data_IF_736704797991
#
_entry.id   IF_736704797991
#
_cell.length_a   1.000
_cell.length_b   1.000
_cell.length_c   1.000
_cell.angle_alpha   90.00
_cell.angle_beta   90.00
_cell.angle_gamma   90.00
#
_symmetry.space_group_name_H-M   'P 1'
#
loop_
_entity.id
_entity.type
_entity.pdbx_description
1 polymer ?
#
# COMPACT_ATOMS: atom_id res chain seq x y z
N UNK A 1 7.74 34.99 -11.23
CA UNK A 1 7.13 34.41 -9.88
C UNK A 1 7.83 33.22 -9.17
N UNK A 2 8.69 33.13 -8.44
CA UNK A 2 10.14 32.17 -7.97
C UNK A 2 9.67 31.55 -6.55
N UNK A 3 8.56 32.36 -5.86
CA UNK A 3 8.93 32.74 -4.83
C UNK A 3 8.18 31.26 -3.73
N UNK A 4 7.30 30.41 -4.15
CA UNK A 4 6.57 29.49 -3.47
C UNK A 4 6.89 27.48 -3.71
N UNK A 5 7.89 27.59 -4.85
CA UNK A 5 8.68 26.33 -4.85
C UNK A 5 9.00 25.61 -4.16
N UNK A 6 9.43 26.54 -2.56
CA UNK A 6 10.02 26.36 -1.54
C UNK A 6 8.98 25.53 -0.35
N UNK A 7 7.66 25.94 -0.54
CA UNK A 7 6.35 25.68 0.26
C UNK A 7 5.76 24.51 -0.16
N UNK A 8 6.15 24.50 -1.52
CA UNK A 8 5.47 23.12 -2.44
C UNK A 8 5.84 21.82 -2.28
N UNK A 9 7.08 21.85 -1.61
CA UNK A 9 8.13 20.48 -1.70
C UNK A 9 7.45 19.67 -0.44
N UNK A 10 7.40 20.00 1.04
CA UNK A 10 6.99 19.68 2.08
C UNK A 10 5.24 19.22 2.08
N UNK A 11 4.45 20.27 1.21
CA UNK A 11 3.65 19.97 1.14
C UNK A 11 2.86 18.33 0.49
N UNK A 12 4.16 18.62 -0.66
CA UNK A 12 4.06 17.12 -1.78
C UNK A 12 4.30 15.74 -0.92
N UNK A 13 4.83 16.23 0.02
CA UNK A 13 5.91 15.07 1.22
C UNK A 13 4.83 14.48 1.99
N UNK A 14 3.97 15.75 2.49
CA UNK A 14 3.12 15.07 3.92
C UNK A 14 1.38 14.12 3.04
N UNK A 15 1.53 15.03 1.61
CA UNK A 15 0.14 14.52 0.63
C UNK A 15 0.53 13.00 0.38
N UNK A 16 2.00 12.97 0.12
CA UNK A 16 2.26 11.62 -0.87
C UNK A 16 1.78 10.50 0.93
N UNK A 17 2.75 10.78 2.18
CA UNK A 17 2.96 9.96 3.24
C UNK A 17 1.51 9.74 3.58
N UNK A 18 0.49 11.21 3.38
CA UNK A 18 -0.84 11.09 3.79
C UNK A 18 -1.85 9.81 3.28
N UNK A 19 -1.48 10.32 2.49
CA UNK A 19 -2.40 9.06 0.80
C UNK A 19 -1.85 7.65 0.93
N UNK A 20 -0.38 7.17 0.87
CA UNK A 20 0.10 6.14 0.98
C UNK A 20 -0.35 5.40 2.57
N UNK A 21 -0.67 6.04 3.96
CA UNK A 21 -1.11 5.57 5.12
C UNK A 21 -2.23 5.45 5.11
N UNK A 22 -3.11 6.25 4.23
CA UNK A 22 -4.95 5.73 3.84
C UNK A 22 -5.19 4.53 3.17
N UNK A 23 -4.12 4.89 2.04
CA UNK A 23 -4.25 3.50 0.82
C UNK A 23 -4.47 2.19 1.84
N UNK A 24 -2.97 2.10 2.64
CA UNK A 24 -2.81 1.04 3.48
C UNK A 24 -4.06 0.68 4.39
N UNK A 25 -4.30 1.65 4.81
CA UNK A 25 -5.34 1.75 6.11
C UNK A 25 -6.74 0.77 4.83
N UNK A 26 -7.02 1.96 4.06
CA UNK A 26 -8.31 0.75 2.70
C UNK A 26 -8.02 -0.85 2.26
N UNK A 27 -6.83 -0.68 1.73
CA UNK A 27 -6.24 -2.30 1.84
C UNK A 27 -6.89 -3.08 3.03
N UNK A 28 -6.07 -2.46 3.86
CA UNK A 28 -6.49 -3.44 5.42
C UNK A 28 -7.92 -3.79 5.81
N UNK A 29 -8.67 -2.68 5.58
CA UNK A 29 -9.88 -2.81 5.93
C UNK A 29 -10.59 -3.65 4.39
N UNK A 30 -10.29 -3.50 3.22
CA UNK A 30 -10.69 -4.33 2.18
C UNK A 30 -10.42 -5.84 2.47
N UNK A 31 -9.04 -6.45 2.77
CA UNK A 31 -8.81 -7.66 3.01
C UNK A 31 -9.37 -8.73 4.21
N UNK A 32 -9.69 -7.53 5.20
CA UNK A 32 -10.70 -7.82 6.07
C UNK A 32 -11.90 -8.22 5.94
N UNK A 33 -12.74 -7.24 5.21
CA UNK A 33 -14.05 -7.26 4.85
C UNK A 33 -13.86 -8.64 3.89
N UNK A 34 -12.75 -8.69 2.47
CA UNK A 34 -12.85 -9.38 2.00
C UNK A 34 -12.56 -10.88 2.43
N UNK A 35 -12.17 -11.25 3.38
CA UNK A 35 -11.69 -12.45 4.14
C UNK A 35 -13.09 -13.04 5.06
N UNK A 36 -13.96 -11.56 6.15
CA UNK A 36 -15.03 -12.32 6.35
C UNK A 36 -16.04 -12.71 5.40
N UNK A 37 -16.29 -11.69 4.31
CA UNK A 37 -17.41 -12.20 3.13
C UNK A 37 -16.39 -13.62 2.98
N UNK A 38 -15.83 -14.01 1.98
CA UNK A 38 -15.37 -15.29 1.94
C UNK A 38 -15.51 -16.11 2.72
N UNK A 39 -15.28 -16.26 4.04
CA UNK A 39 -15.08 -17.22 5.39
C UNK A 39 -17.29 -17.64 5.31
N UNK A 40 -17.99 -16.38 5.16
CA UNK A 40 -19.13 -16.79 5.22
C UNK A 40 -19.73 -17.24 3.89
N UNK A 41 -19.33 -17.01 2.32
CA UNK A 41 -19.96 -17.57 1.70
C UNK A 41 -19.38 -19.31 1.54
N UNK A 42 -18.22 -19.42 1.78
CA UNK A 42 -17.66 -20.96 2.51
C UNK A 42 -18.41 -22.01 3.32
N UNK A 43 -19.05 -20.77 4.01
CA UNK A 43 -19.87 -21.81 5.01
C UNK A 43 -21.41 -21.71 4.53
N UNK A 44 -21.47 -21.17 3.27
CA UNK A 44 -23.35 -21.88 2.87
C UNK A 44 -22.64 -23.02 1.63
N UNK A 45 -21.35 -22.50 1.41
CA UNK A 45 -20.98 -23.71 0.28
C UNK A 45 -20.97 -25.30 0.90
N UNK A 46 -19.91 -24.77 1.69
CA UNK A 46 -19.75 -26.26 2.40
C UNK A 46 -20.42 -27.36 3.34
N UNK A 47 -20.98 -26.34 4.07
CA UNK A 47 -21.82 -26.59 5.10
C UNK A 47 -20.82 -26.44 6.32
N UNK A 48 -21.57 -25.87 7.46
CA UNK A 48 -20.94 -25.65 8.56
C UNK A 48 -19.87 -26.77 9.67
N UNK A 49 -19.92 -27.51 9.14
CA UNK A 49 -18.74 -28.28 9.55
C UNK A 49 -17.86 -28.48 8.76
N UNK A 50 -17.62 -28.47 7.60
CA UNK A 50 -16.28 -27.96 6.77
C UNK A 50 -15.56 -26.65 7.06
N UNK A 51 -16.42 -25.70 6.93
CA UNK A 51 -15.55 -24.39 7.42
C UNK A 51 -14.80 -24.29 8.47
N UNK A 52 -14.69 -25.00 9.26
CA UNK A 52 -13.91 -24.83 10.51
C UNK A 52 -12.33 -25.94 10.28
N UNK A 53 -12.39 -26.52 9.26
CA UNK A 53 -11.62 -27.72 8.92
C UNK A 53 -10.54 -26.68 7.67
N UNK A 54 -10.82 -25.44 6.60
CA UNK A 54 -10.23 -24.95 6.49
C UNK A 54 -9.07 -23.81 6.88
N UNK A 55 -8.15 -24.00 7.30
CA UNK A 55 -7.22 -23.70 8.35
C UNK A 55 -7.33 -21.89 7.70
N UNK A 56 -7.79 -21.26 8.78
CA UNK A 56 -7.70 -19.66 9.00
C UNK A 56 -6.33 -19.11 8.72
N UNK A 57 -5.38 -19.74 8.49
CA UNK A 57 -4.02 -19.24 8.12
C UNK A 57 -4.29 -19.46 6.49
N UNK A 58 -5.17 -19.99 5.53
CA UNK A 58 -5.18 -20.12 4.17
C UNK A 58 -5.65 -18.40 3.96
N UNK A 59 -6.98 -17.83 4.57
CA UNK A 59 -7.57 -17.42 4.55
C UNK A 59 -6.66 -15.83 4.79
N UNK A 60 -6.29 -16.07 5.96
CA UNK A 60 -5.24 -14.97 6.24
C UNK A 60 -4.06 -14.89 5.14
N UNK A 61 -3.67 -15.86 4.46
CA UNK A 61 -2.34 -15.35 3.91
C UNK A 61 -2.85 -15.41 2.29
N UNK A 62 -4.15 -15.41 1.87
CA UNK A 62 -4.78 -14.51 0.90
C UNK A 62 -5.08 -13.14 0.49
N UNK A 63 -5.67 -12.95 2.58
CA UNK A 63 -6.19 -11.68 2.64
C UNK A 63 -4.65 -10.48 2.92
N UNK A 64 -3.51 -10.80 3.16
CA UNK A 64 -1.78 -10.14 3.27
C UNK A 64 -1.67 -10.47 1.39
N UNK A 65 -1.47 -11.68 1.26
CA UNK A 65 -1.05 -11.15 -0.65
C UNK A 65 -1.82 -10.15 -1.42
N UNK A 66 -3.22 -9.78 -0.87
CA UNK A 66 -3.93 -9.03 -1.87
C UNK A 66 -3.42 -7.92 -1.16
N UNK A 67 -3.37 -7.70 0.04
CA UNK A 67 -3.34 -6.07 0.71
C UNK A 67 -1.90 -6.00 0.44
N UNK A 68 -0.74 -7.26 0.30
CA UNK A 68 0.67 -6.28 -0.19
C UNK A 68 0.60 -6.21 -1.46
N UNK A 69 -0.19 -6.94 -2.43
CA UNK A 69 -0.02 -6.40 -3.97
C UNK A 69 -0.97 -5.34 -4.18
N UNK A 70 -1.71 -5.30 -3.44
CA UNK A 70 -2.53 -3.59 -3.52
C UNK A 70 -1.38 -2.56 -3.01
N UNK A 71 -0.85 -2.53 -2.09
CA UNK A 71 0.29 -1.66 -1.18
C UNK A 71 1.12 -1.36 -2.33
N UNK A 72 2.12 -2.89 -2.91
CA UNK A 72 2.80 -2.62 -3.93
C UNK A 72 2.39 -1.58 -5.23
N UNK A 73 1.33 -1.80 -5.99
CA UNK A 73 0.45 -0.99 -7.04
C UNK A 73 0.47 0.33 -6.67
N UNK A 74 -0.08 0.54 -5.46
CA UNK A 74 -0.53 2.38 -4.87
C UNK A 74 0.76 2.60 -4.57
N UNK A 75 1.78 2.06 -4.20
CA UNK A 75 3.47 2.54 -4.22
C UNK A 75 4.30 3.09 -5.24
N UNK A 76 3.90 2.11 -6.51
CA UNK A 76 4.07 2.36 -7.86
C UNK A 76 3.19 3.83 -8.52
N UNK A 77 2.05 3.78 -8.18
CA UNK A 77 1.47 4.77 -8.92
C UNK A 77 1.73 6.35 -8.26
N UNK A 78 2.00 6.22 -6.85
CA UNK A 78 1.92 7.37 -5.92
C UNK A 78 3.06 8.30 -6.49
N UNK A 79 4.17 7.08 -6.25
CA UNK A 79 5.73 7.84 -6.63
C UNK A 79 6.31 8.04 -8.68
N UNK A 80 5.20 7.36 -9.22
CA UNK A 80 5.44 7.31 -10.47
C UNK A 80 5.02 8.77 -10.66
N UNK A 81 3.64 9.01 -9.63
CA UNK A 81 2.99 10.78 -9.62
C UNK A 81 4.12 11.99 -9.60
N UNK A 82 4.68 11.15 -8.37
CA UNK A 82 6.02 12.29 -7.29
C UNK A 82 7.19 12.29 -8.71
N UNK A 83 7.77 11.72 -9.11
CA UNK A 83 8.45 11.53 -10.41
C UNK A 83 8.15 12.85 -11.18
N UNK A 84 6.93 12.83 -11.83
CA UNK A 84 6.59 14.04 -12.97
C UNK A 84 6.90 15.59 -12.23
N UNK A 85 6.55 15.48 -10.90
CA UNK A 85 7.01 16.66 -10.15
C UNK A 85 8.67 17.28 -10.17
N UNK A 86 9.11 16.38 -10.78
CA UNK A 86 10.94 16.54 -10.72
C UNK A 86 11.72 15.99 -9.74
N UNK A 87 11.03 15.45 -8.98
CA UNK A 87 11.88 15.05 -7.61
C UNK A 87 13.08 14.35 -8.01
N UNK A 88 14.10 14.49 -6.99
CA UNK A 88 15.21 13.82 -7.31
C UNK A 88 14.85 12.04 -6.99
N UNK A 89 15.73 10.80 -7.82
CA UNK A 89 15.17 9.95 -7.25
C UNK A 89 16.22 9.60 -5.71
N UNK A 90 16.90 10.12 -5.27
CA UNK A 90 17.67 10.26 -4.48
C UNK A 90 16.76 10.10 -3.02
N UNK A 91 15.95 11.50 -2.86
CA UNK A 91 14.87 11.99 -2.26
C UNK A 91 13.88 10.87 -2.75
N UNK A 92 13.36 10.78 -2.96
CA UNK A 92 12.06 9.89 -3.74
C UNK A 92 12.24 8.21 -2.76
N UNK A 93 13.49 7.88 -2.85
CA UNK A 93 13.79 6.15 -2.41
C UNK A 93 14.06 6.67 -0.95
N UNK A 94 14.59 7.78 -0.17
CA UNK A 94 14.70 7.98 0.94
C UNK A 94 13.02 8.40 1.86
N UNK A 95 12.18 8.86 0.74
CA UNK A 95 10.88 9.11 1.01
C UNK A 95 10.07 7.85 1.40
N UNK A 96 10.41 6.72 0.13
CA UNK A 96 9.45 5.83 -0.18
C UNK A 96 10.02 4.91 1.13
N UNK A 97 11.23 4.63 0.87
CA UNK A 97 11.84 3.74 2.43
C UNK A 97 11.28 4.08 3.85
N UNK A 98 11.62 5.41 3.84
CA UNK A 98 10.39 5.71 5.16
C UNK A 98 9.12 5.88 5.01
N UNK A 99 7.94 5.81 4.42
CA UNK A 99 6.86 5.99 4.48
C UNK A 99 6.96 3.92 4.48
N UNK A 100 7.46 3.07 3.65
CA UNK A 100 6.84 1.73 3.96
C UNK A 100 7.23 1.37 5.05
N UNK A 101 8.65 1.80 5.71
CA UNK A 101 8.18 1.46 7.08
C UNK A 101 7.03 1.76 8.49
N UNK A 102 6.77 3.09 8.09
CA UNK A 102 5.34 3.37 8.84
C UNK A 102 4.22 2.44 8.22
N UNK A 103 4.14 2.54 6.69
CA UNK A 103 2.91 1.44 6.00
C UNK A 103 2.66 0.19 6.85
N UNK A 104 4.20 -0.44 7.18
CA UNK A 104 4.36 -1.80 7.78
C UNK A 104 4.05 -1.63 9.53
N UNK A 105 4.29 -0.73 10.21
CA UNK A 105 4.01 -0.47 11.15
C UNK A 105 2.34 -0.36 11.46
N UNK A 106 2.06 0.66 10.95
CA UNK A 106 0.50 0.78 11.35
C UNK A 106 -0.48 -0.31 10.83
N UNK A 107 0.09 -1.15 9.57
CA UNK A 107 -0.58 -2.31 9.23
C UNK A 107 -0.14 -3.52 10.20
N UNK A 108 0.87 -3.53 10.83
CA UNK A 108 1.14 -4.47 11.85
C UNK A 108 -0.21 -4.25 13.19
N UNK A 109 0.16 -3.03 13.57
CA UNK A 109 -0.76 -2.76 14.50
C UNK A 109 -1.79 -3.01 14.52
N UNK A 110 -2.50 -2.30 13.39
CA UNK A 110 -3.75 -2.94 12.97
C UNK A 110 -4.20 -4.02 12.53
N UNK A 111 -3.38 -5.06 12.16
CA UNK A 111 -3.60 -6.70 12.57
C UNK A 111 -3.33 -6.90 13.78
N UNK A 112 -2.58 -6.63 14.49
CA UNK A 112 -2.83 -6.93 16.06
C UNK A 112 -4.05 -6.79 16.56
N UNK A 113 -5.09 -6.01 16.32
CA UNK A 113 -6.42 -5.74 16.40
C UNK A 113 -7.32 -6.80 16.25
N UNK A 114 -7.07 -7.50 15.22
CA UNK A 114 -8.21 -8.00 14.44
C UNK A 114 -7.80 -9.53 14.73
N UNK A 115 -8.70 -10.40 14.02
CA UNK A 115 -8.95 -12.05 14.31
C UNK A 115 -8.26 -12.62 13.81
N UNK A 116 -6.83 -12.13 12.69
CA UNK A 116 -6.54 -12.75 11.79
C UNK A 116 -4.67 -13.27 12.87
N UNK A 117 -5.04 -14.76 12.79
CA UNK A 117 -3.64 -15.16 12.79
C UNK A 117 -2.61 -14.90 12.63
N UNK A 118 -2.39 -14.76 11.68
CA UNK A 118 -0.85 -13.99 11.07
C UNK A 118 -0.12 -13.18 11.51
N UNK A 119 0.05 -12.28 12.85
CA UNK A 119 0.38 -11.29 12.95
C UNK A 119 1.63 -11.16 12.82
N UNK A 120 2.85 -11.64 13.42
CA UNK A 120 4.38 -11.25 13.51
C UNK A 120 4.68 -11.07 11.97
N UNK A 121 4.42 -11.29 11.25
CA UNK A 121 5.22 -11.41 9.80
C UNK A 121 4.42 -10.29 8.69
N UNK A 122 2.97 -9.95 9.36
CA UNK A 122 1.90 -9.39 8.04
C UNK A 122 2.60 -7.37 7.93
N UNK A 123 3.00 -6.72 8.76
CA UNK A 123 3.60 -5.68 8.66
C UNK A 123 4.84 -5.67 7.71
N UNK A 124 5.35 -6.62 7.68
CA UNK A 124 7.18 -7.10 7.16
C UNK A 124 6.43 -6.95 5.59
N UNK A 125 5.52 -7.89 5.14
CA UNK A 125 4.86 -8.08 3.77
C UNK A 125 4.96 -6.83 3.22
N UNK A 126 3.61 -6.03 3.78
CA UNK A 126 3.83 -4.75 2.98
C UNK A 126 4.82 -3.57 3.64
N UNK A 127 5.82 -3.68 4.24
CA UNK A 127 6.70 -2.94 4.07
C UNK A 127 7.60 -3.19 2.68
N UNK A 128 7.83 -4.75 2.76
CA UNK A 128 8.48 -5.30 1.12
C UNK A 128 7.56 -4.94 0.26
N UNK A 129 6.29 -5.32 0.35
CA UNK A 129 5.62 -4.43 -0.73
C UNK A 129 5.48 -3.15 -1.49
N UNK A 130 5.58 -2.39 -0.14
CA UNK A 130 5.71 -1.01 -0.33
C UNK A 130 7.36 -0.52 -0.56
N UNK A 131 8.07 -1.39 -0.24
CA UNK A 131 9.60 -0.81 -1.33
C UNK A 131 9.70 -1.51 -2.19
N UNK A 132 9.26 -2.57 -2.55
CA UNK A 132 9.16 -3.32 -3.94
C UNK A 132 8.57 -2.53 -5.31
N UNK A 133 7.09 -1.81 -4.69
CA UNK A 133 6.33 -1.31 -5.97
C UNK A 133 7.01 0.34 -5.92
N UNK A 134 7.14 1.03 -4.32
CA UNK A 134 7.60 2.46 -4.69
C UNK A 134 9.34 2.30 -5.35
N UNK A 135 9.92 1.40 -4.86
CA UNK A 135 11.30 1.58 -5.74
C UNK A 135 11.45 1.51 -7.14
N UNK A 136 10.58 0.07 -7.00
CA UNK A 136 10.28 0.56 -9.40
C UNK A 136 9.91 1.32 -9.64
N UNK A 137 9.50 2.16 -9.04
CA UNK A 137 8.69 3.36 -9.97
C UNK A 137 9.67 4.07 -9.70
N UNK A 138 10.81 4.34 -8.40
CA UNK A 138 11.77 5.62 -8.49
C UNK A 138 12.46 5.07 -9.96
N UNK A 139 13.01 3.92 -9.83
CA UNK A 139 14.40 3.11 -11.23
C UNK A 139 13.45 3.19 -12.58
N UNK A 140 12.27 3.35 -12.74
CA UNK A 140 11.68 2.92 -13.83
C UNK A 140 12.08 3.98 -14.83
N UNK A 141 12.21 4.26 -16.08
CA UNK A 141 12.09 4.84 -17.25
C UNK A 141 10.92 5.76 -17.31
N UNK A 142 11.10 7.07 -17.70
CA UNK A 142 10.53 8.01 -17.82
C UNK A 142 9.12 7.68 -18.99
N UNK A 143 9.56 7.01 -19.89
CA UNK A 143 8.78 6.39 -20.66
C UNK A 143 7.33 5.19 -20.19
N UNK A 144 8.21 4.34 -19.34
CA UNK A 144 7.05 3.31 -18.59
C UNK A 144 6.02 4.05 -17.79
N UNK A 145 5.97 5.08 -17.21
CA UNK A 145 5.39 6.04 -16.56
C UNK A 145 3.91 5.76 -17.00
N UNK A 146 3.22 5.53 -16.08
CA UNK A 146 1.42 5.13 -16.12
C UNK A 146 0.83 6.72 -15.82
N UNK A 147 1.16 7.83 -15.73
CA UNK A 147 0.49 8.94 -15.44
C UNK A 147 0.87 9.58 -17.01
N UNK A 148 0.23 10.95 -17.88
CA UNK A 148 0.18 11.41 -18.58
C UNK A 148 1.19 12.49 -18.31
N UNK A 149 1.77 13.02 -19.23
CA UNK A 149 2.87 14.07 -18.95
C UNK A 149 1.92 15.81 -18.36
N UNK A 150 0.51 15.71 -18.61
CA UNK A 150 -0.30 16.45 -18.02
C UNK A 150 -1.01 15.86 -16.64
N UNK A 151 -0.57 15.30 -15.94
CA UNK A 151 -1.27 14.76 -14.52
C UNK A 151 -0.52 15.71 -13.45
N UNK A 152 0.54 16.21 -13.51
CA UNK A 152 1.15 17.15 -12.69
C UNK A 152 0.22 18.30 -12.41
N UNK A 153 -0.57 18.90 -13.47
CA UNK A 153 -1.63 20.07 -13.36
C UNK A 153 -2.84 19.88 -12.67
N UNK A 154 -3.15 18.64 -12.72
CA UNK A 154 -3.97 18.10 -11.96
C UNK A 154 -4.40 18.04 -10.47
N UNK A 155 -3.37 18.27 -9.60
CA UNK A 155 -2.80 18.32 -8.58
C UNK A 155 -2.08 19.55 -7.83
N UNK A 156 -2.29 20.96 -9.10
CA UNK A 156 -1.89 22.30 -8.27
C UNK A 156 -3.00 22.41 -7.73
#
# INVERSE_FOLDING_TARGET
>A
MKKNEGAALPSLVAAYFGASMLATVLLLLGALVGMRVFYIFSGFVTGDRAGYRIKPLLFDAFGFAAAAAGTALVQYYLVSLLQRFGIERGSLSALVSFTALFCGLFFWRGALFSSLGAYGFSGLSVTLAALIGGLAAVFQKQEDNPWPASAPSCFK
#
